data_IF_203943055648
#
_entry.id   IF_203943055648
#
_cell.length_a   1.000
_cell.length_b   1.000
_cell.length_c   1.000
_cell.angle_alpha   90.00
_cell.angle_beta   90.00
_cell.angle_gamma   90.00
#
_symmetry.space_group_name_H-M   'P 1'
#
loop_
_entity.id
_entity.type
_entity.pdbx_description
1 polymer ?
#
# COMPACT_ATOMS: atom_id res chain seq x y z
N UNK A 1 -20.85 5.83 18.16
CA UNK A 1 -20.11 4.82 17.97
C UNK A 1 -20.46 3.63 16.34
N UNK A 2 -19.75 4.66 15.48
CA UNK A 2 -20.16 4.35 14.12
C UNK A 2 -19.75 3.11 13.16
N UNK A 3 -20.26 1.37 13.63
CA UNK A 3 -20.48 0.47 13.12
C UNK A 3 -19.95 0.93 11.49
N UNK A 4 -18.49 1.02 10.75
CA UNK A 4 -18.67 0.95 9.17
C UNK A 4 -18.46 -0.43 8.48
N UNK A 5 -20.44 -0.49 8.74
CA UNK A 5 -20.41 -1.39 7.54
C UNK A 5 -19.93 -1.94 6.36
N UNK A 6 -19.31 -2.58 6.19
CA UNK A 6 -18.15 -2.95 4.87
C UNK A 6 -19.27 -4.03 4.08
N UNK A 7 -19.67 -3.62 3.42
CA UNK A 7 -20.34 -4.97 2.07
C UNK A 7 -19.67 -5.65 1.39
N UNK A 8 -18.98 -6.16 1.61
CA UNK A 8 -18.02 -7.70 0.95
C UNK A 8 -19.02 -8.79 0.49
N UNK A 9 -19.27 -8.40 -1.07
CA UNK A 9 -20.39 -9.27 -1.54
C UNK A 9 -20.12 -11.22 -0.99
N UNK A 10 -18.19 -11.17 -0.90
CA UNK A 10 -17.76 -12.59 -1.00
C UNK A 10 -17.79 -13.42 0.49
N UNK A 11 -17.95 -14.49 0.99
CA UNK A 11 -18.21 -15.44 1.57
C UNK A 11 -16.81 -15.18 3.17
N UNK A 12 -16.92 -14.97 4.00
CA UNK A 12 -16.16 -14.28 5.07
C UNK A 12 -15.26 -15.68 5.37
N UNK A 13 -13.99 -15.73 5.84
CA UNK A 13 -13.60 -16.55 6.54
C UNK A 13 -12.81 -15.93 7.25
N UNK A 14 -12.49 -16.87 8.79
CA UNK A 14 -11.27 -16.38 10.44
C UNK A 14 -9.79 -17.12 9.70
N UNK A 15 -9.08 -16.40 9.87
CA UNK A 15 -7.66 -16.15 9.67
C UNK A 15 -7.06 -15.39 10.88
N UNK A 16 -6.58 -16.29 11.59
CA UNK A 16 -5.82 -15.50 13.37
C UNK A 16 -6.28 -14.57 13.68
N UNK A 17 -8.01 -15.03 13.96
CA UNK A 17 -8.97 -13.89 14.48
C UNK A 17 -9.23 -12.87 13.95
N UNK A 18 -8.93 -12.57 12.53
CA UNK A 18 -9.34 -12.11 11.49
C UNK A 18 -10.68 -12.35 10.76
N UNK A 19 -11.26 -12.11 10.78
CA UNK A 19 -12.82 -11.89 9.43
C UNK A 19 -12.35 -11.65 8.34
N UNK A 20 -11.64 -12.32 7.48
CA UNK A 20 -11.46 -11.89 5.94
C UNK A 20 -12.12 -12.38 4.76
N UNK A 21 -12.47 -11.85 4.06
CA UNK A 21 -13.36 -11.85 2.92
C UNK A 21 -12.15 -12.93 1.98
N UNK A 22 -12.47 -14.17 1.64
CA UNK A 22 -11.95 -15.35 0.93
C UNK A 22 -11.82 -14.93 -0.70
N UNK A 23 -12.44 -14.11 -1.18
CA UNK A 23 -12.62 -13.83 -2.97
C UNK A 23 -11.52 -12.43 -2.93
N UNK A 24 -11.36 -11.57 -2.10
CA UNK A 24 -11.01 -10.13 -2.12
C UNK A 24 -9.74 -10.22 -1.10
N UNK A 25 -9.62 -10.53 0.05
CA UNK A 25 -8.75 -10.44 1.11
C UNK A 25 -9.03 -9.57 1.91
N UNK A 26 -10.15 -8.95 2.32
CA UNK A 26 -10.32 -7.61 2.65
C UNK A 26 -10.69 -8.09 4.26
N UNK A 27 -10.33 -7.02 5.14
CA UNK A 27 -10.55 -7.98 6.59
C UNK A 27 -11.95 -6.43 7.13
N UNK A 28 -13.37 -8.03 7.75
CA UNK A 28 -14.30 -7.71 7.63
C UNK A 28 -14.54 -7.13 8.56
N UNK A 29 -13.88 -7.86 9.88
CA UNK A 29 -13.82 -7.48 11.26
C UNK A 29 -12.95 -8.07 11.96
N UNK A 30 -13.22 -7.99 13.51
CA UNK A 30 -12.01 -8.74 14.43
C UNK A 30 -12.77 -9.64 15.24
N UNK A 31 -12.55 -10.92 15.43
CA UNK A 31 -13.49 -11.65 16.39
C UNK A 31 -13.45 -11.42 17.61
N UNK A 32 -14.30 -11.06 18.13
CA UNK A 32 -14.17 -9.80 19.91
C UNK A 32 -13.63 -11.45 20.53
N UNK A 33 -13.46 -12.86 20.55
CA UNK A 33 -12.95 -13.39 21.65
C UNK A 33 -11.47 -13.63 21.36
N UNK A 34 -10.78 -12.98 20.08
CA UNK A 34 -9.32 -13.00 20.66
C UNK A 34 -8.78 -12.28 21.00
N UNK A 35 -9.20 -11.27 20.63
CA UNK A 35 -8.49 -9.44 20.78
C UNK A 35 -7.65 -9.47 22.19
N UNK A 36 -7.28 -10.34 22.73
CA UNK A 36 -6.93 -9.80 24.69
C UNK A 36 -5.62 -10.19 24.06
N UNK A 37 -5.58 -11.91 24.03
CA UNK A 37 -4.18 -12.74 24.54
C UNK A 37 -3.09 -12.66 23.58
N UNK A 38 -3.40 -12.73 22.12
CA UNK A 38 -2.38 -13.41 21.26
C UNK A 38 -1.56 -12.57 20.95
N UNK A 39 -1.49 -11.32 20.60
CA UNK A 39 -0.40 -10.31 20.43
C UNK A 39 1.13 -10.34 20.50
N UNK A 40 1.51 -11.70 22.10
CA UNK A 40 2.61 -12.00 22.02
C UNK A 40 3.04 -13.33 21.58
N UNK A 41 2.48 -14.03 21.23
CA UNK A 41 2.72 -15.39 21.21
C UNK A 41 2.18 -16.24 19.38
N UNK A 42 2.56 -14.74 19.01
CA UNK A 42 2.57 -15.35 17.40
C UNK A 42 3.98 -15.05 16.62
N UNK A 43 4.50 -16.48 17.10
CA UNK A 43 6.29 -17.16 16.62
C UNK A 43 6.03 -16.98 15.50
N UNK A 44 6.44 -15.85 14.57
CA UNK A 44 6.15 -16.00 13.24
C UNK A 44 6.92 -17.22 12.93
N UNK A 45 6.41 -18.39 12.54
CA UNK A 45 7.13 -19.82 12.40
C UNK A 45 8.37 -19.46 11.60
N UNK A 46 9.68 -19.99 11.52
CA UNK A 46 10.88 -20.33 10.95
C UNK A 46 10.69 -20.55 9.53
N UNK A 47 10.08 -19.91 8.94
CA UNK A 47 9.58 -19.78 7.52
C UNK A 47 11.39 -19.88 6.93
N UNK A 48 11.65 -20.69 5.93
CA UNK A 48 13.13 -20.64 5.52
C UNK A 48 13.03 -19.65 4.36
N UNK A 49 14.44 -19.27 4.53
CA UNK A 49 14.52 -17.90 4.08
C UNK A 49 15.17 -17.90 2.70
N UNK A 50 14.39 -18.21 1.86
CA UNK A 50 14.46 -18.27 0.37
C UNK A 50 13.32 -18.50 -0.37
N UNK A 51 12.27 -18.33 0.76
CA UNK A 51 10.64 -18.83 0.08
C UNK A 51 9.97 -17.62 -0.13
N UNK A 52 9.12 -17.35 -0.60
CA UNK A 52 7.79 -16.50 -0.79
C UNK A 52 7.38 -15.49 -0.01
N UNK A 53 7.19 -16.40 1.19
CA UNK A 53 6.81 -15.74 2.64
C UNK A 53 7.69 -14.64 2.67
N UNK A 54 9.12 -15.31 3.09
CA UNK A 54 9.90 -14.69 3.26
C UNK A 54 10.40 -13.33 2.82
N UNK A 55 10.32 -13.58 1.64
CA UNK A 55 10.36 -11.95 0.33
C UNK A 55 9.06 -11.08 1.08
N UNK A 56 7.48 -11.24 1.39
CA UNK A 56 6.82 -11.19 1.93
C UNK A 56 6.65 -10.52 2.80
N UNK A 57 7.23 -11.20 3.92
CA UNK A 57 7.85 -10.41 5.17
C UNK A 57 8.33 -9.72 5.36
N UNK A 58 9.82 -9.54 4.60
CA UNK A 58 10.56 -8.61 4.30
C UNK A 58 10.65 -7.59 3.69
N UNK A 59 9.12 -7.63 2.57
CA UNK A 59 8.94 -6.46 1.88
C UNK A 59 7.77 -5.26 3.00
N UNK A 60 7.04 -6.31 3.24
CA UNK A 60 6.32 -5.52 4.80
C UNK A 60 6.93 -4.83 5.86
N UNK A 61 8.15 -5.69 5.97
CA UNK A 61 8.54 -4.99 7.32
C UNK A 61 8.99 -3.47 6.81
N UNK A 62 9.79 -3.47 5.58
CA UNK A 62 10.30 -2.53 5.13
C UNK A 62 9.56 -1.57 4.65
N UNK A 63 8.11 -1.43 4.24
CA UNK A 63 7.06 -0.51 3.37
C UNK A 63 6.23 -0.15 4.83
N UNK A 64 6.98 -0.98 6.02
CA UNK A 64 5.83 -0.78 7.27
C UNK A 64 4.34 -1.32 7.20
N UNK A 65 4.18 -2.33 6.94
CA UNK A 65 3.03 -2.60 6.43
C UNK A 65 2.22 -3.39 7.74
N UNK A 66 0.82 -3.58 8.26
CA UNK A 66 0.64 -3.88 9.40
C UNK A 66 -0.09 -5.28 8.79
N UNK A 67 0.39 -6.28 10.04
CA UNK A 67 0.21 -7.54 9.72
C UNK A 67 -1.29 -8.28 8.77
N UNK A 68 -2.60 -7.32 8.79
CA UNK A 68 -3.65 -7.88 7.98
C UNK A 68 -3.76 -7.62 6.93
N UNK A 69 -2.68 -6.58 6.37
CA UNK A 69 -2.12 -6.10 5.17
C UNK A 69 -1.41 -7.29 4.12
N UNK A 70 -0.41 -7.90 5.05
CA UNK A 70 0.87 -8.92 5.36
C UNK A 70 0.18 -9.85 4.85
N UNK A 71 -1.08 -10.17 5.34
CA UNK A 71 -1.46 -11.82 5.21
C UNK A 71 -2.41 -11.55 3.73
N UNK A 72 -3.37 -10.53 3.56
CA UNK A 72 -3.67 -10.42 2.24
C UNK A 72 -2.95 -10.44 1.11
N UNK A 73 -1.53 -10.06 1.41
CA UNK A 73 -0.49 -9.97 0.46
C UNK A 73 -0.17 -11.59 0.23
N UNK A 74 0.20 -12.56 1.40
CA UNK A 74 0.34 -13.57 1.16
C UNK A 74 -0.60 -14.78 0.32
N UNK A 75 -2.07 -14.45 0.77
CA UNK A 75 -3.24 -15.31 0.29
C UNK A 75 -3.29 -15.23 -1.20
N UNK A 76 -3.43 -13.49 -1.86
CA UNK A 76 -3.51 -13.51 -2.82
C UNK A 76 -2.17 -13.40 -3.88
N UNK A 77 -1.19 -13.57 -3.08
CA UNK A 77 0.13 -14.27 -4.21
C UNK A 77 0.53 -15.59 -4.31
N UNK A 78 -0.14 -16.64 -3.53
CA UNK A 78 -0.26 -18.14 -3.36
C UNK A 78 -1.28 -18.20 -4.48
N UNK A 79 -2.16 -17.75 -4.45
CA UNK A 79 -3.31 -17.77 -5.54
C UNK A 79 -2.53 -17.63 -7.37
N UNK A 80 -2.35 -16.10 -7.16
CA UNK A 80 -1.79 -15.58 -8.68
C UNK A 80 -0.76 -16.51 -8.77
N UNK A 81 0.17 -17.24 -8.19
CA UNK A 81 0.99 -18.30 -8.72
C UNK A 81 0.84 -19.49 -9.08
N UNK A 82 -0.50 -20.07 -8.55
CA UNK A 82 -1.27 -21.09 -8.81
C UNK A 82 -1.94 -20.71 -10.34
N UNK A 83 -2.08 -19.64 -10.64
CA UNK A 83 -2.65 -19.37 -11.89
C UNK A 83 -1.15 -18.53 -12.75
N UNK A 84 -0.24 -19.72 -12.79
CA UNK A 84 0.81 -19.12 -13.42
C UNK A 84 1.78 -17.53 -13.98
N UNK A 85 1.23 -17.12 -12.59
CA UNK A 85 1.96 -15.85 -12.26
C UNK A 85 3.26 -16.19 -12.03
N UNK A 86 4.65 -14.98 -12.23
CA UNK A 86 5.30 -15.47 -11.28
C UNK A 86 5.93 -14.66 -10.11
N UNK A 87 6.68 -15.51 -9.10
CA UNK A 87 6.38 -15.10 -8.08
C UNK A 87 6.89 -13.46 -7.74
N UNK A 88 7.12 -12.52 -8.54
CA UNK A 88 7.68 -11.77 -8.19
C UNK A 88 6.17 -10.71 -8.56
N UNK A 89 5.86 -10.62 -9.76
CA UNK A 89 4.90 -10.60 -10.10
C UNK A 89 3.82 -10.72 -9.31
N UNK A 90 3.40 -11.79 -8.79
CA UNK A 90 2.34 -12.25 -7.67
C UNK A 90 2.43 -11.35 -6.60
N UNK A 91 3.60 -11.54 -5.93
CA UNK A 91 3.76 -10.09 -4.56
C UNK A 91 3.63 -8.85 -5.14
N UNK A 92 4.46 -8.44 -6.19
CA UNK A 92 3.80 -7.22 -7.02
C UNK A 92 2.93 -6.42 -6.41
N UNK A 93 1.92 -7.85 -7.70
CA UNK A 93 0.21 -7.46 -7.68
C UNK A 93 -0.57 -7.58 -6.20
N UNK A 94 -0.30 -8.45 -5.40
CA UNK A 94 -0.92 -8.37 -3.70
C UNK A 94 -0.39 -7.79 -2.85
N UNK A 95 0.47 -7.01 -3.14
CA UNK A 95 1.11 -5.84 -2.39
C UNK A 95 0.37 -4.69 -3.06
N UNK A 96 0.32 -4.24 -3.94
CA UNK A 96 -0.82 -3.52 -4.62
C UNK A 96 -2.10 -3.28 -4.20
N UNK A 97 -2.55 -4.77 -4.00
CA UNK A 97 -4.10 -4.71 -4.41
C UNK A 97 -4.38 -4.70 -2.32
N UNK A 98 -3.44 -5.20 -1.83
CA UNK A 98 -3.88 -5.79 -0.56
C UNK A 98 -3.53 -3.26 0.17
N UNK A 99 -2.26 -2.99 -0.25
CA UNK A 99 -2.45 -1.29 -0.21
C UNK A 99 -3.70 -0.41 -0.39
N UNK A 100 -4.56 -1.23 -1.66
CA UNK A 100 -5.40 -0.31 -2.15
C UNK A 100 -6.59 -0.35 -1.01
N UNK A 101 -7.36 -2.23 -0.53
CA UNK A 101 -8.25 -2.31 -0.07
C UNK A 101 -8.28 -1.73 0.83
N UNK A 102 -7.05 -1.81 2.05
CA UNK A 102 -6.63 -1.34 2.98
C UNK A 102 -6.70 -0.21 3.33
N UNK A 103 -6.69 0.95 1.97
CA UNK A 103 -6.29 2.48 2.01
C UNK A 103 -5.26 2.38 3.04
N UNK A 104 -3.82 1.90 2.70
CA UNK A 104 -2.78 2.44 2.71
C UNK A 104 -1.85 3.01 1.71
N UNK A 105 -1.58 4.06 2.05
CA UNK A 105 -1.28 5.18 1.31
C UNK A 105 0.65 4.31 0.57
N UNK A 106 0.72 3.80 -0.73
CA UNK A 106 1.98 3.27 -0.97
C UNK A 106 1.76 3.56 -2.69
N UNK A 107 2.97 4.46 -2.75
CA UNK A 107 2.95 4.69 -4.50
C UNK A 107 3.71 3.51 -5.27
N UNK A 108 3.44 3.17 -6.53
CA UNK A 108 3.74 1.65 -7.36
C UNK A 108 5.22 1.47 -7.28
N UNK A 109 5.81 2.70 -7.39
CA UNK A 109 7.40 2.94 -7.27
C UNK A 109 8.48 2.46 -6.26
N UNK A 110 7.39 2.88 -5.00
CA UNK A 110 7.88 2.34 -3.82
C UNK A 110 8.00 0.91 -3.66
N UNK A 111 6.99 0.35 -3.83
CA UNK A 111 6.50 -1.21 -3.48
C UNK A 111 7.39 -1.74 -4.61
N UNK A 112 7.58 -1.61 -6.05
CA UNK A 112 8.19 -2.12 -6.96
C UNK A 112 10.12 -2.34 -6.58
N UNK A 113 10.07 -0.67 -6.15
CA UNK A 113 11.76 -0.49 -5.43
C UNK A 113 11.92 -1.48 -4.62
N UNK A 114 10.94 -1.65 -3.09
CA UNK A 114 11.08 -2.68 -1.91
C UNK A 114 11.69 -4.15 -2.47
N UNK A 115 10.77 -4.27 -3.69
CA UNK A 115 10.62 -5.75 -4.24
C UNK A 115 12.01 -6.13 -4.78
N UNK A 116 12.30 -4.80 -5.91
CA UNK A 116 13.61 -4.96 -6.60
C UNK A 116 14.63 -5.24 -5.65
N UNK A 117 14.77 -4.80 -4.72
CA UNK A 117 15.85 -4.48 -3.34
C UNK A 117 15.91 -6.10 -2.95
N UNK A 118 14.97 -6.00 -2.60
CA UNK A 118 15.07 -7.81 -2.00
C UNK A 118 15.45 -8.68 -2.70
N UNK A 119 15.23 -8.58 -4.35
CA UNK A 119 16.29 -9.70 -5.28
C UNK A 119 17.45 -9.10 -5.77
N UNK A 120 18.06 -7.70 -4.81
CA UNK A 120 19.31 -7.14 -5.41
C UNK A 120 19.85 -6.03 -6.27
N UNK A 121 18.29 -5.82 -7.02
CA UNK A 121 18.04 -5.05 -7.80
C UNK A 121 17.93 -3.59 -7.97
N UNK A 122 17.95 -2.78 -8.23
CA UNK A 122 17.74 -1.30 -7.94
C UNK A 122 16.79 -0.63 -9.02
N UNK A 123 16.29 -1.02 -9.97
CA UNK A 123 15.59 -1.16 -11.21
C UNK A 123 14.63 0.38 -10.51
N UNK A 124 14.46 1.49 -11.33
CA UNK A 124 13.55 2.20 -10.99
C UNK A 124 12.51 2.25 -12.16
N UNK A 125 11.09 1.85 -12.33
CA UNK A 125 10.28 2.29 -12.97
C UNK A 125 8.87 3.04 -13.54
N UNK A 126 8.91 3.88 -14.22
CA UNK A 126 7.62 4.84 -14.03
C UNK A 126 6.39 4.32 -13.70
N UNK A 127 5.80 5.11 -12.93
CA UNK A 127 3.98 4.13 -12.68
C UNK A 127 3.24 3.79 -13.80
N UNK A 128 3.42 4.67 -15.01
CA UNK A 128 2.86 3.84 -16.39
C UNK A 128 3.12 2.65 -16.96
N UNK A 129 4.56 2.46 -16.55
CA UNK A 129 5.31 1.00 -16.94
C UNK A 129 4.52 0.26 -15.77
N UNK A 130 4.82 0.52 -14.54
CA UNK A 130 3.79 -0.61 -13.54
C UNK A 130 2.37 -0.69 -13.66
N UNK A 131 1.41 0.27 -13.82
CA UNK A 131 0.05 0.05 -13.99
C UNK A 131 0.11 -0.81 -15.54
N UNK A 132 0.78 -0.59 -16.38
CA UNK A 132 0.80 -1.53 -17.70
C UNK A 132 0.98 -3.01 -17.23
N UNK A 133 1.73 -2.91 -16.75
CA UNK A 133 1.97 -4.53 -15.82
C UNK A 133 1.16 -4.84 -15.05
N UNK A 134 0.76 -4.33 -14.11
CA UNK A 134 -0.67 -4.62 -13.03
C UNK A 134 -1.86 -5.01 -14.16
N UNK A 135 -2.00 -4.64 -15.00
CA UNK A 135 -3.10 -4.50 -16.40
C UNK A 135 -3.03 -5.85 -16.33
N UNK A 136 -2.12 -6.57 -17.15
CA UNK A 136 -1.49 -7.62 -17.77
C UNK A 136 -1.69 -8.53 -16.85
N UNK A 137 -1.20 -8.03 -15.69
CA UNK A 137 -1.62 -9.44 -14.72
C UNK A 137 -3.44 -9.70 -14.50
N UNK A 138 -3.69 -8.90 -14.08
CA UNK A 138 -5.54 -8.57 -14.18
C UNK A 138 -6.08 -9.22 -14.99
N UNK A 139 -5.80 -9.34 -16.86
CA UNK A 139 -6.56 -9.78 -18.24
C UNK A 139 -5.92 -10.88 -17.96
N UNK A 140 -4.69 -11.32 -17.61
CA UNK A 140 -4.62 -13.13 -17.54
C UNK A 140 -5.01 -13.70 -15.70
N UNK A 141 -5.87 -12.95 -15.64
CA UNK A 141 -6.48 -13.91 -14.07
C UNK A 141 -8.20 -13.47 -14.33
N UNK A 142 -8.90 -12.96 -15.27
CA UNK A 142 -9.83 -12.97 -15.52
C UNK A 142 -10.79 -14.34 -15.57
N UNK A 143 -11.46 -13.79 -14.53
CA UNK A 143 -12.23 -15.29 -13.38
C UNK A 143 -11.77 -14.80 -12.14
N UNK A 144 -10.75 -14.40 -11.36
CA UNK A 144 -10.65 -14.63 -10.12
C UNK A 144 -11.05 -13.23 -9.21
N UNK A 145 -11.63 -12.71 -9.65
CA UNK A 145 -12.32 -11.29 -8.74
C UNK A 145 -11.63 -10.72 -8.13
N UNK A 146 -10.27 -10.43 -8.44
CA UNK A 146 -9.20 -9.11 -7.99
C UNK A 146 -9.11 -8.50 -8.59
N UNK A 147 -9.11 -7.24 -8.75
CA UNK A 147 -9.43 -5.96 -9.50
C UNK A 147 -8.44 -5.04 -8.54
N UNK A 148 -7.57 -4.17 -9.04
CA UNK A 148 -6.96 -3.23 -8.53
C UNK A 148 -7.71 -1.61 -8.98
N UNK A 149 -8.16 -1.17 -7.74
CA UNK A 149 -8.91 0.31 -7.99
C UNK A 149 -7.60 1.19 -8.36
N UNK A 150 -8.23 2.16 -9.38
CA UNK A 150 -7.07 3.32 -9.72
C UNK A 150 -7.15 4.37 -8.86
N UNK A 151 -6.00 4.74 -8.97
CA UNK A 151 -6.06 5.75 -7.16
C UNK A 151 -6.31 7.17 -7.32
N UNK A 152 -7.14 7.49 -6.43
CA UNK A 152 -7.66 8.83 -6.43
C UNK A 152 -6.80 9.99 -6.00
N UNK A 153 -7.07 11.09 -6.16
CA UNK A 153 -6.42 12.63 -5.45
C UNK A 153 -5.94 12.29 -4.57
N UNK A 154 -6.97 11.89 -3.48
CA UNK A 154 -5.97 11.58 -1.91
C UNK A 154 -5.75 10.77 -1.57
N UNK A 155 -5.35 9.27 -2.27
CA UNK A 155 -4.61 8.67 -2.23
C UNK A 155 -2.87 8.81 -2.49
N UNK A 156 -3.08 9.21 -3.49
CA UNK A 156 -1.84 10.04 -3.89
C UNK A 156 -1.21 11.25 -2.64
N UNK A 157 -1.79 12.27 -2.36
CA UNK A 157 -1.77 13.03 -1.19
C UNK A 157 -1.35 12.90 -0.24
N UNK A 158 -1.61 11.39 0.05
CA UNK A 158 -1.81 10.76 1.78
C UNK A 158 -0.18 10.11 1.63
N UNK A 159 -0.03 9.57 0.00
CA UNK A 159 0.91 8.85 -0.11
C UNK A 159 2.28 9.52 -0.27
N UNK A 160 2.32 11.02 -0.81
CA UNK A 160 3.20 11.54 -1.16
C UNK A 160 3.76 12.48 0.57
N UNK A 161 2.63 12.68 0.95
CA UNK A 161 2.77 13.51 2.48
C UNK A 161 3.69 12.36 3.48
N UNK A 162 3.29 11.21 3.56
CA UNK A 162 3.92 10.14 4.30
C UNK A 162 5.38 9.57 3.96
N UNK A 163 6.13 10.41 2.26
CA UNK A 163 7.20 9.73 1.50
C UNK A 163 7.92 11.42 2.18
N UNK A 164 7.18 12.45 2.70
CA UNK A 164 8.25 13.80 2.94
C UNK A 164 8.14 14.07 4.47
N UNK A 165 7.26 13.51 5.38
CA UNK A 165 7.02 13.42 6.80
C UNK A 165 8.00 13.67 7.55
N UNK A 166 9.02 12.41 7.47
CA UNK A 166 10.05 12.52 8.21
C UNK A 166 11.43 13.70 7.67
N UNK A 167 11.48 14.28 6.59
CA UNK A 167 12.20 15.17 6.24
C UNK A 167 11.47 16.20 6.74
N UNK A 168 10.66 16.74 6.46
CA UNK A 168 9.96 17.96 6.99
C UNK A 168 10.12 18.11 8.31
N UNK A 169 10.23 16.79 9.25
CA UNK A 169 10.06 16.97 10.60
C UNK A 169 11.46 17.29 11.26
N UNK A 170 12.51 16.55 10.32
CA UNK A 170 13.51 16.67 10.60
C UNK A 170 14.48 17.98 10.61
N UNK A 171 13.78 18.81 9.20
CA UNK A 171 14.26 20.30 8.71
C UNK A 171 13.71 21.07 9.74
N UNK A 172 12.19 20.99 10.15
CA UNK A 172 11.59 21.76 10.65
C UNK A 172 10.00 21.32 12.57
N UNK A 173 9.51 20.91 12.45
CA UNK A 173 9.06 20.27 13.42
C UNK A 173 7.55 19.43 13.01
N UNK A 174 6.86 19.05 14.01
CA UNK A 174 5.57 18.56 13.51
C UNK A 174 4.31 19.22 13.51
N UNK A 175 4.36 20.30 13.82
CA UNK A 175 3.25 21.21 13.43
C UNK A 175 3.32 21.75 12.23
N UNK A 176 4.13 22.32 11.76
CA UNK A 176 4.90 22.40 10.22
C UNK A 176 4.25 21.15 9.17
N UNK A 177 4.80 20.43 9.73
CA UNK A 177 4.34 19.44 8.94
C UNK A 177 2.80 18.68 8.79
N UNK A 178 2.13 19.19 9.81
CA UNK A 178 0.58 19.14 9.83
C UNK A 178 -0.05 20.46 9.01
N UNK A 179 0.90 21.58 9.28
CA UNK A 179 0.12 22.84 8.76
C UNK A 179 0.14 22.50 6.91
N UNK A 180 1.31 21.90 6.29
CA UNK A 180 1.30 21.35 5.34
C UNK A 180 0.07 20.39 4.61
N UNK A 181 -0.25 19.07 5.59
CA UNK A 181 -1.45 18.23 5.43
C UNK A 181 -2.51 18.95 5.23
N UNK A 182 -2.69 19.98 6.15
CA UNK A 182 -4.08 20.66 6.48
C UNK A 182 -4.23 21.59 4.66
N UNK A 183 -3.50 22.29 4.47
CA UNK A 183 -3.75 23.19 3.39
C UNK A 183 -3.35 22.63 1.82
N UNK A 184 -2.64 21.25 1.84
CA UNK A 184 -2.67 20.47 1.08
C UNK A 184 -4.11 19.80 0.67
N UNK A 185 -4.84 19.05 1.60
CA UNK A 185 -5.49 18.90 1.59
C UNK A 185 -7.00 19.65 0.68
N UNK A 186 -6.97 20.83 1.28
CA UNK A 186 -8.16 22.01 0.68
C UNK A 186 -7.91 22.29 -0.60
N UNK A 187 -6.42 22.59 -0.61
CA UNK A 187 -5.98 22.75 -2.14
C UNK A 187 -6.01 21.88 -3.20
N UNK A 188 -6.26 20.48 -3.32
CA UNK A 188 -6.67 19.35 -3.65
C UNK A 188 -7.68 19.20 -4.80
N UNK A 189 -8.69 20.23 -3.81
CA UNK A 189 -10.14 20.16 -4.48
C UNK A 189 -9.87 20.85 -5.92
N UNK A 190 -9.30 22.41 -5.75
CA UNK A 190 -9.04 22.91 -6.69
C UNK A 190 -8.20 22.74 -8.02
N UNK A 191 -7.36 21.58 -7.25
CA UNK A 191 -6.72 21.36 -9.15
C UNK A 191 -7.38 20.39 -9.90
N UNK A 192 -7.54 20.58 -11.41
CA UNK A 192 -7.72 20.57 -12.43
C UNK A 192 -6.43 19.46 -13.12
N UNK A 193 -5.54 18.58 -12.49
CA UNK A 193 -4.67 17.77 -13.26
C UNK A 193 -4.96 16.31 -12.62
N UNK A 194 -4.32 15.62 -13.61
CA UNK A 194 -4.12 14.43 -13.03
C UNK A 194 -3.87 13.74 -11.91
N UNK A 195 -4.06 12.63 -10.84
CA UNK A 195 -4.36 12.40 -9.65
C UNK A 195 -3.05 12.61 -9.29
N UNK A 196 -1.90 12.12 -9.25
CA UNK A 196 -0.48 12.35 -8.82
C UNK A 196 0.08 14.10 -9.19
N UNK A 197 -0.04 14.67 -9.91
CA UNK A 197 -0.18 15.44 -10.42
C UNK A 197 -0.39 16.73 -9.36
N UNK A 198 -1.45 16.60 -9.58
CA UNK A 198 -2.98 17.40 -8.60
C UNK A 198 -2.23 17.37 -7.21
N UNK A 199 -2.13 16.01 -6.31
CA UNK A 199 -1.60 16.26 -5.09
C UNK A 199 -0.30 16.42 -4.81
N UNK A 200 0.83 16.28 -5.85
CA UNK A 200 2.48 16.89 -5.78
C UNK A 200 2.27 18.17 -5.86
N UNK A 201 1.43 19.03 -6.31
CA UNK A 201 0.74 20.45 -6.76
C UNK A 201 0.72 21.15 -5.48
N UNK A 202 -0.44 20.57 -4.62
CA UNK A 202 -1.25 20.78 -3.78
C UNK A 202 -0.10 20.59 -2.30
N UNK A 203 0.38 19.67 -2.20
CA UNK A 203 1.60 19.70 -1.05
C UNK A 203 2.71 21.00 -1.57
N UNK A 204 3.43 21.08 -2.80
CA UNK A 204 4.45 22.29 -3.34
C UNK A 204 4.05 23.62 -3.22
N UNK A 205 2.35 23.77 -3.21
CA UNK A 205 1.39 25.33 -2.76
C UNK A 205 1.66 25.24 -1.53
N UNK A 206 1.57 24.63 -0.12
CA UNK A 206 1.65 24.24 0.82
C UNK A 206 2.53 24.42 1.70
N UNK A 207 4.11 24.46 1.26
CA UNK A 207 5.05 24.58 1.54
C UNK A 207 5.87 25.89 1.25
N UNK A 208 6.57 26.17 2.36
CA UNK A 208 7.40 27.35 2.05
C UNK A 208 8.53 27.48 0.85
N UNK A 209 9.04 28.33 0.60
CA UNK A 209 9.76 28.56 -0.52
C UNK A 209 11.71 27.63 -0.23
N UNK A 210 11.62 27.76 1.04
CA UNK A 210 12.70 27.01 1.91
C UNK A 210 13.00 25.76 1.28
N UNK A 211 12.04 24.79 1.84
CA UNK A 211 11.79 23.70 1.69
C UNK A 211 11.45 23.21 0.20
N UNK A 212 10.57 23.93 -0.67
CA UNK A 212 9.86 23.65 -1.89
C UNK A 212 10.78 23.20 -2.47
N UNK A 213 12.07 23.08 -2.75
CA UNK A 213 12.86 22.85 -3.80
C UNK A 213 13.37 21.30 -3.15
N UNK A 214 13.31 20.86 -1.79
CA UNK A 214 14.00 19.91 -1.55
C UNK A 214 12.41 18.57 -1.35
N UNK A 215 11.40 19.12 -1.28
CA UNK A 215 10.08 18.41 -1.43
C UNK A 215 9.67 18.14 -3.09
N UNK A 216 10.13 19.37 -3.55
CA UNK A 216 9.93 18.94 -5.35
C UNK A 216 11.05 17.70 -5.51
N UNK A 217 12.21 17.79 -5.20
CA UNK A 217 12.77 16.85 -5.57
C UNK A 217 12.78 15.10 -4.81
N UNK A 218 12.11 15.19 -3.62
CA UNK A 218 11.61 13.77 -3.07
C UNK A 218 10.40 13.22 -4.16
N UNK A 219 9.33 14.30 -4.18
CA UNK A 219 8.39 13.98 -5.28
C UNK A 219 8.56 13.61 -6.35
N UNK A 220 9.62 14.01 -7.27
CA UNK A 220 10.29 14.04 -8.43
C UNK A 220 10.08 12.22 -9.04
#
# INVERSE_FOLDING_TARGET
MSTVTITCLHSPTEIDGEHVCIGCGEVLGYSEVYSINSWQTHDVGNFNKNGMIWIILKLANNLNLPQYATQTIIQISLKLVKHGITKKKAIFFATTHACRIHKIPRLLSDIFYELEKSTGKTTQKSEQSLFKMLNRITKRIDGAQISIQTPNKEYYLQAYLAKIQNIVIKETNAKYFELIRTRSVRNLSMAKADPSTAARKAILSGTCSILQTKIKQILA
#
